data_IF_371653631589
#
_entry.id   IF_371653631589
#
_cell.length_a   1.000
_cell.length_b   1.000
_cell.length_c   1.000
_cell.angle_alpha   90.00
_cell.angle_beta   90.00
_cell.angle_gamma   90.00
#
_symmetry.space_group_name_H-M   'P 1'
#
loop_
_entity.id
_entity.type
_entity.pdbx_description
1 polymer ?
#
# COMPACT_ATOMS: atom_id res chain seq x y z
N UNK A 1 15.27 2.94 -0.40
CA UNK A 1 14.28 2.23 -1.33
C UNK A 1 13.40 3.46 -1.98
N UNK A 2 12.82 3.28 -3.24
CA UNK A 2 12.36 4.18 -4.54
C UNK A 2 10.86 4.38 -3.71
N UNK A 3 10.64 5.28 -4.24
CA UNK A 3 9.06 6.28 -4.76
C UNK A 3 8.41 5.13 -5.50
N UNK A 4 7.14 5.03 -4.73
CA UNK A 4 6.15 4.21 -5.41
C UNK A 4 4.94 4.71 -5.56
N UNK A 5 3.95 4.35 -6.42
CA UNK A 5 2.50 4.62 -6.25
C UNK A 5 1.63 3.82 -5.47
N UNK A 6 0.99 4.63 -4.44
CA UNK A 6 -0.34 3.77 -3.81
C UNK A 6 -1.65 4.42 -4.37
N UNK A 7 -3.02 3.61 -4.28
CA UNK A 7 -4.34 4.75 -4.46
C UNK A 7 -4.02 5.64 -3.23
N UNK A 8 -4.79 6.36 -4.85
CA UNK A 8 -5.00 8.37 -3.81
C UNK A 8 -6.81 7.67 -2.73
N UNK A 9 -7.13 7.38 -3.44
CA UNK A 9 -9.05 7.17 -3.07
C UNK A 9 -9.63 6.01 -3.29
N UNK A 10 -10.33 5.19 -3.26
CA UNK A 10 -11.13 4.12 -3.39
C UNK A 10 -11.82 4.40 -5.35
N UNK A 11 -11.62 3.28 -5.73
CA UNK A 11 -12.98 3.26 -6.63
C UNK A 11 -13.47 1.75 -7.05
N UNK A 12 -14.66 2.39 -7.91
CA UNK A 12 -15.06 0.92 -8.55
C UNK A 12 -15.64 1.32 -9.90
N UNK A 13 -15.71 -0.32 -10.15
CA UNK A 13 -16.51 -0.20 -12.20
C UNK A 13 -17.09 -1.59 -11.65
N UNK A 14 -18.19 -1.16 -12.13
CA UNK A 14 -19.32 -2.78 -12.40
C UNK A 14 -19.36 -2.59 -14.24
N UNK A 15 -19.78 -3.95 -14.01
CA UNK A 15 -20.23 -4.73 -15.47
C UNK A 15 -21.18 -5.39 -15.53
N UNK A 16 -21.81 -5.57 -16.88
CA UNK A 16 -22.58 -6.76 -16.46
C UNK A 16 -22.61 -8.00 -18.10
N UNK A 17 -22.08 -9.23 -17.81
CA UNK A 17 -22.14 -10.23 -18.64
C UNK A 17 -22.30 -11.27 -18.53
N UNK A 18 -23.58 -11.48 -19.50
CA UNK A 18 -24.77 -12.37 -19.99
C UNK A 18 -25.62 -12.48 -18.86
N UNK A 19 -26.01 -11.34 -18.37
CA UNK A 19 -26.39 -11.05 -17.00
C UNK A 19 -25.89 -11.28 -15.84
N UNK A 20 -25.04 -11.90 -15.68
CA UNK A 20 -24.02 -11.76 -14.12
C UNK A 20 -23.51 -10.21 -13.73
N UNK A 21 -23.60 -9.50 -12.85
CA UNK A 21 -23.06 -8.45 -12.49
C UNK A 21 -21.77 -8.50 -11.81
N UNK A 22 -20.95 -8.33 -12.28
CA UNK A 22 -19.45 -7.97 -11.83
C UNK A 22 -19.32 -6.59 -11.11
N UNK A 23 -18.88 -6.41 -9.88
CA UNK A 23 -18.99 -5.07 -9.30
C UNK A 23 -17.23 -5.18 -8.30
N UNK A 24 -16.26 -4.54 -9.71
CA UNK A 24 -14.74 -4.69 -8.48
C UNK A 24 -14.44 -3.25 -8.13
N UNK A 25 -13.93 -3.28 -6.65
CA UNK A 25 -13.53 -2.20 -6.22
C UNK A 25 -11.84 -2.39 -6.01
N UNK A 26 -11.77 -1.25 -5.95
CA UNK A 26 -10.31 -1.04 -5.73
C UNK A 26 -9.97 0.27 -4.45
N UNK A 27 -9.44 -0.24 -3.54
CA UNK A 27 -8.80 0.51 -2.36
C UNK A 27 -7.04 0.44 -1.66
N UNK A 28 -6.77 1.90 -1.41
CA UNK A 28 -5.62 1.79 -0.37
C UNK A 28 -5.86 1.00 0.76
N UNK A 29 -5.06 -0.12 0.75
CA UNK A 29 -4.39 -0.70 1.98
C UNK A 29 -3.33 -1.24 2.40
N UNK A 30 -2.59 -0.56 3.38
CA UNK A 30 -0.87 -0.58 3.36
C UNK A 30 -1.36 -1.81 4.57
N UNK A 31 0.09 -3.26 4.37
CA UNK A 31 -0.18 -4.38 4.94
C UNK A 31 -1.41 -5.07 4.43
N UNK A 32 -1.20 -6.40 5.00
CA UNK A 32 -2.22 -7.56 4.64
C UNK A 32 -3.26 -7.57 6.00
N UNK A 33 -3.18 -6.42 7.22
CA UNK A 33 -4.32 -6.55 8.20
C UNK A 33 -5.56 -5.71 7.72
N UNK A 34 -4.68 -4.67 6.83
CA UNK A 34 -5.73 -3.20 6.11
C UNK A 34 -6.65 -4.22 4.97
N UNK A 35 -5.75 -4.85 4.06
CA UNK A 35 -6.43 -5.57 2.80
C UNK A 35 -7.56 -6.68 3.63
N UNK A 36 -7.40 -7.20 4.71
CA UNK A 36 -8.38 -8.58 5.08
C UNK A 36 -9.48 -7.95 5.47
N UNK A 37 -9.41 -6.46 6.19
CA UNK A 37 -10.14 -5.42 6.75
C UNK A 37 -11.22 -4.79 5.69
N UNK A 38 -10.74 -4.62 4.59
CA UNK A 38 -11.48 -4.09 3.29
C UNK A 38 -12.08 -5.25 2.87
N UNK A 39 -11.59 -6.47 2.55
CA UNK A 39 -12.20 -7.37 2.06
C UNK A 39 -13.55 -7.76 2.60
N UNK A 40 -13.44 -7.80 4.11
CA UNK A 40 -14.47 -8.13 5.37
C UNK A 40 -15.39 -7.31 5.04
N UNK A 41 -15.32 -6.19 5.01
CA UNK A 41 -16.09 -4.85 4.53
C UNK A 41 -17.10 -4.81 3.73
N UNK A 42 -16.52 -5.48 2.26
CA UNK A 42 -17.16 -5.11 0.83
C UNK A 42 -18.05 -6.82 1.27
N UNK A 43 -17.20 -7.76 1.74
CA UNK A 43 -18.34 -8.71 2.31
C UNK A 43 -19.53 -8.33 3.20
N UNK A 44 -19.17 -7.82 4.20
CA UNK A 44 -20.58 -7.33 5.01
C UNK A 44 -21.21 -6.36 4.06
N UNK A 45 -20.80 -5.33 2.96
CA UNK A 45 -21.73 -4.63 2.18
C UNK A 45 -22.53 -5.36 1.37
N UNK A 46 -22.12 -6.85 0.42
CA UNK A 46 -23.32 -7.16 -0.29
C UNK A 46 -23.21 -8.65 0.26
N UNK A 47 -23.58 -9.14 1.56
CA UNK A 47 -24.00 -10.24 2.02
C UNK A 47 -24.51 -11.38 1.14
N UNK A 48 -25.69 -10.75 0.02
CA UNK A 48 -26.36 -11.89 -0.40
C UNK A 48 -25.74 -12.34 -1.99
N UNK A 49 -24.53 -11.37 -2.58
CA UNK A 49 -23.30 -11.92 -3.21
C UNK A 49 -22.76 -13.22 -2.86
N UNK A 50 -22.82 -14.05 -3.97
CA UNK A 50 -21.99 -15.29 -4.01
C UNK A 50 -20.57 -15.78 -3.89
N UNK A 51 -20.37 -14.92 -4.45
CA UNK A 51 -18.57 -14.72 -4.45
C UNK A 51 -18.06 -13.19 -4.25
N UNK A 52 -17.16 -12.63 -3.39
CA UNK A 52 -16.46 -11.97 -3.27
C UNK A 52 -14.95 -12.43 -3.50
N UNK A 53 -14.51 -12.68 -4.59
CA UNK A 53 -13.15 -12.90 -4.89
C UNK A 53 -11.96 -11.98 -4.69
N UNK A 54 -10.86 -11.72 -4.41
CA UNK A 54 -9.90 -10.71 -4.08
C UNK A 54 -8.50 -11.17 -4.71
N UNK A 55 -8.14 -10.15 -4.78
CA UNK A 55 -6.03 -10.15 -5.00
C UNK A 55 -5.69 -8.88 -4.15
N UNK A 56 -4.77 -8.92 -3.63
CA UNK A 56 -3.71 -7.79 -2.94
C UNK A 56 -2.35 -7.97 -3.36
N UNK A 57 -1.73 -6.21 -3.62
CA UNK A 57 -0.43 -6.45 -3.67
C UNK A 57 -0.68 -5.43 -2.34
N UNK A 58 -0.19 -5.88 -0.87
CA UNK A 58 -0.48 -5.07 0.37
C UNK A 58 0.99 -4.72 0.90
N UNK A 59 2.06 -4.78 -0.11
CA UNK A 59 3.07 -3.94 0.60
C UNK A 59 3.87 -3.09 -0.54
N UNK A 60 5.01 -3.14 -1.06
CA UNK A 60 5.59 -2.16 -2.10
C UNK A 60 4.98 -3.07 -3.52
N UNK A 61 5.18 -2.49 -4.81
CA UNK A 61 4.75 -2.71 -5.93
C UNK A 61 6.34 -3.86 -6.45
N UNK A 62 7.33 -4.12 -5.20
CA UNK A 62 8.17 -4.74 -5.85
C UNK A 62 8.61 -5.50 -4.86
N UNK A 63 7.49 -5.62 -3.70
CA UNK A 63 7.68 -6.59 -2.54
C UNK A 63 6.87 -7.88 -2.74
N UNK A 64 7.44 -9.05 -3.22
CA UNK A 64 6.40 -10.34 -3.46
C UNK A 64 6.10 -11.21 -1.98
N UNK A 65 6.32 -10.87 -1.30
CA UNK A 65 5.88 -11.13 0.41
C UNK A 65 4.63 -10.77 1.04
N UNK A 66 4.42 -9.89 0.36
CA UNK A 66 2.72 -9.51 0.79
C UNK A 66 1.94 -9.45 -0.35
N UNK A 67 1.69 -10.68 -1.05
CA UNK A 67 0.90 -10.86 -2.42
C UNK A 67 0.26 -11.90 -1.82
N UNK A 68 -1.21 -11.86 -1.81
CA UNK A 68 -2.57 -12.67 -1.61
C UNK A 68 -3.45 -12.25 -3.10
N UNK A 69 -4.80 -13.47 -3.24
CA UNK A 69 -5.78 -13.67 -3.94
C UNK A 69 -6.72 -15.27 -3.33
N UNK A 70 -7.82 -15.07 -3.77
CA UNK A 70 -8.60 -16.20 -3.79
C UNK A 70 -9.88 -15.99 -4.26
N UNK A 71 -9.69 -17.23 -5.13
CA UNK A 71 -11.39 -17.20 -6.19
C UNK A 71 -12.96 -17.75 -5.46
N UNK A 72 -13.13 -17.17 -3.79
CA UNK A 72 -13.88 -17.22 -3.20
C UNK A 72 -15.04 -18.30 -3.82
N UNK A 73 -15.10 -19.66 -4.28
CA UNK A 73 -15.57 -20.31 -4.77
C UNK A 73 -15.92 -20.70 -5.88
N UNK A 74 -15.42 -19.66 -6.66
CA UNK A 74 -15.09 -19.61 -8.04
C UNK A 74 -14.39 -20.66 -8.42
N UNK A 75 -14.30 -21.19 -9.58
CA UNK A 75 -13.15 -22.44 -10.44
C UNK A 75 -11.98 -21.88 -10.07
N UNK A 76 -10.96 -22.77 -9.55
CA UNK A 76 -10.01 -22.34 -9.41
C UNK A 76 -8.99 -21.67 -10.71
N UNK A 77 -8.49 -20.46 -9.86
CA UNK A 77 -7.29 -19.86 -10.54
C UNK A 77 -8.24 -18.94 -11.67
N UNK A 78 -9.67 -19.10 -11.64
CA UNK A 78 -10.34 -18.30 -12.92
C UNK A 78 -11.06 -16.70 -12.35
N UNK A 79 -10.98 -16.16 -11.10
CA UNK A 79 -10.53 -15.35 -10.56
C UNK A 79 -9.63 -14.29 -9.85
N UNK A 80 -9.09 -14.96 -8.87
CA UNK A 80 -7.75 -14.38 -8.26
C UNK A 80 -6.59 -13.74 -8.70
N UNK A 81 -5.97 -14.88 -9.60
CA UNK A 81 -5.32 -15.02 -10.19
C UNK A 81 -5.04 -14.15 -11.11
N UNK A 82 -6.24 -14.35 -12.88
CA UNK A 82 -6.15 -12.71 -13.36
C UNK A 82 -6.57 -11.29 -12.80
N UNK A 83 -6.84 -11.12 -11.17
CA UNK A 83 -6.93 -9.97 -10.58
C UNK A 83 -5.63 -9.52 -10.48
N UNK A 84 -4.48 -10.32 -9.50
CA UNK A 84 -3.26 -10.32 -9.18
C UNK A 84 -2.40 -9.66 -10.30
N UNK A 85 -2.53 -10.36 -11.69
CA UNK A 85 -1.83 -10.44 -12.42
C UNK A 85 -2.20 -8.74 -13.18
N UNK A 86 -3.04 -8.22 -12.71
CA UNK A 86 -3.57 -6.59 -13.20
C UNK A 86 -2.51 -6.03 -12.26
N UNK A 87 -2.96 -6.55 -10.91
CA UNK A 87 -2.39 -5.41 -9.60
C UNK A 87 -0.71 -5.51 -9.75
N UNK A 88 -0.24 -6.21 -10.18
CA UNK A 88 1.04 -6.78 -10.27
C UNK A 88 1.43 -5.60 -12.07
N UNK A 89 1.26 -5.95 -12.32
CA UNK A 89 1.10 -5.03 -13.98
C UNK A 89 1.16 -3.63 -13.80
N UNK A 90 0.34 -3.67 -12.73
CA UNK A 90 0.07 -1.99 -12.88
C UNK A 90 1.35 -0.82 -12.12
N UNK A 91 2.30 -2.08 -11.75
CA UNK A 91 3.43 -1.34 -10.01
C UNK A 91 3.13 -0.32 -9.19
N UNK A 92 1.74 -0.57 -8.62
CA UNK A 92 1.26 0.23 -7.79
C UNK A 92 0.97 -0.93 -6.81
N UNK A 93 1.46 0.21 -5.12
CA UNK A 93 1.84 -1.06 -4.29
C UNK A 93 0.59 -0.59 -2.98
N UNK A 94 0.50 -1.05 -1.88
CA UNK A 94 -1.01 -1.03 -0.94
C UNK A 94 -2.07 -0.85 -1.61
N UNK A 95 -2.79 -1.76 -2.82
CA UNK A 95 -3.72 -2.11 -2.95
C UNK A 95 -4.24 -3.14 -3.21
N UNK A 96 -5.69 -3.15 -2.45
CA UNK A 96 -6.76 -4.35 -2.75
C UNK A 96 -7.37 -4.05 -3.65
N UNK A 97 -7.94 -5.58 -4.42
CA UNK A 97 -8.79 -5.25 -5.40
C UNK A 97 -9.97 -6.32 -4.30
N UNK A 98 -11.17 -6.29 -4.33
CA UNK A 98 -12.35 -7.37 -4.28
C UNK A 98 -13.46 -7.25 -5.74
N UNK A 99 -13.72 -8.03 -5.97
CA UNK A 99 -14.85 -8.32 -7.13
C UNK A 99 -15.94 -9.23 -6.61
N UNK A 100 -17.10 -8.65 -6.39
CA UNK A 100 -18.80 -8.91 -6.09
C UNK A 100 -19.15 -9.57 -6.99
N UNK A 101 -19.56 -10.85 -7.08
CA UNK A 101 -20.31 -11.14 -8.58
C UNK A 101 -21.91 -11.53 -7.95
N UNK A 102 -22.92 -11.31 -8.57
CA UNK A 102 -24.52 -11.96 -8.90
C UNK A 102 -24.39 -12.33 -9.96
N UNK A 103 -24.62 -13.67 -9.68
CA UNK A 103 -24.95 -14.33 -10.83
C UNK A 103 -26.15 -14.58 -11.67
N UNK A 104 -26.05 -14.15 -13.34
CA UNK A 104 -27.25 -14.36 -14.15
C UNK A 104 -28.03 -15.39 -14.54
N UNK A 105 -27.40 -16.21 -13.82
CA UNK A 105 -28.57 -17.56 -14.69
C UNK A 105 -27.81 -18.35 -16.31
N UNK A 106 -26.90 -17.52 -16.22
CA UNK A 106 -26.15 -17.94 -17.76
C UNK A 106 -24.28 -18.49 -17.40
N UNK A 107 -23.87 -19.19 -17.70
CA UNK A 107 -22.71 -19.78 -17.37
C UNK A 107 -21.93 -19.17 -18.13
N UNK A 108 -20.51 -18.48 -18.15
CA UNK A 108 -19.40 -18.34 -18.33
C UNK A 108 -18.57 -18.99 -19.28
N UNK A 109 -18.31 -20.04 -18.34
CA UNK A 109 -17.01 -21.06 -18.37
C UNK A 109 -15.94 -20.09 -17.71
N UNK A 110 -15.11 -21.38 -17.59
CA UNK A 110 -13.54 -20.92 -17.57
C UNK A 110 -12.86 -19.78 -18.20
N UNK A 111 -13.05 -19.73 -19.31
CA UNK A 111 -11.92 -18.58 -20.03
C UNK A 111 -12.77 -17.18 -19.74
N UNK A 112 -14.66 -17.44 -19.66
CA UNK A 112 -14.94 -16.21 -19.74
C UNK A 112 -14.92 -15.76 -18.36
N UNK A 113 -14.80 -16.30 -17.05
CA UNK A 113 -14.58 -15.77 -15.76
C UNK A 113 -13.09 -15.53 -15.98
N UNK A 114 -12.14 -15.75 -16.20
CA UNK A 114 -11.05 -15.20 -16.70
C UNK A 114 -10.61 -13.62 -17.41
N UNK A 115 -11.51 -13.92 -17.76
CA UNK A 115 -11.68 -12.39 -18.96
C UNK A 115 -12.77 -11.27 -18.00
N UNK A 116 -13.73 -12.12 -17.40
CA UNK A 116 -14.39 -11.00 -16.89
C UNK A 116 -13.57 -10.54 -15.58
N UNK A 117 -12.56 -10.94 -14.52
CA UNK A 117 -12.41 -10.78 -13.25
C UNK A 117 -11.20 -10.08 -13.41
N UNK A 118 -10.43 -10.55 -14.69
CA UNK A 118 -9.33 -9.75 -15.38
C UNK A 118 -9.13 -8.30 -15.89
N UNK A 119 -10.37 -8.23 -16.84
CA UNK A 119 -10.90 -6.82 -17.23
C UNK A 119 -11.75 -6.23 -16.01
N UNK A 120 -12.71 -6.42 -15.51
CA UNK A 120 -13.09 -5.57 -14.25
C UNK A 120 -11.75 -4.81 -13.28
N UNK A 121 -10.94 -5.70 -13.11
CA UNK A 121 -9.48 -5.12 -12.19
C UNK A 121 -9.00 -4.00 -13.16
N UNK A 122 -8.59 -4.60 -14.36
CA UNK A 122 -7.78 -3.21 -15.15
C UNK A 122 -9.19 -1.92 -15.15
N UNK A 123 -9.99 -2.54 -15.91
CA UNK A 123 -11.13 -0.87 -15.89
C UNK A 123 -11.19 -0.37 -14.51
N UNK A 124 -10.83 -0.94 -13.18
CA UNK A 124 -11.29 -0.05 -11.80
C UNK A 124 -9.66 0.24 -12.04
N UNK A 125 -8.52 -0.14 -12.22
CA UNK A 125 -7.28 0.63 -12.39
C UNK A 125 -6.90 2.00 -13.09
N UNK A 126 -7.84 1.85 -14.32
CA UNK A 126 -7.98 3.07 -15.51
C UNK A 126 -8.93 4.20 -14.80
N UNK A 127 -9.85 4.02 -13.68
CA UNK A 127 -10.33 4.84 -13.11
C UNK A 127 -9.83 5.33 -11.78
N UNK A 128 -8.35 4.53 -11.24
CA UNK A 128 -7.81 4.61 -10.17
C UNK A 128 -6.56 6.04 -10.00
N UNK A 129 -7.09 6.91 -9.23
CA UNK A 129 -5.77 7.73 -8.37
C UNK A 129 -5.32 7.43 -7.70
N UNK A 130 -3.78 8.04 -8.28
CA UNK A 130 -2.50 7.50 -7.39
C UNK A 130 -1.74 8.85 -7.04
N UNK A 131 -1.27 8.52 -5.48
CA UNK A 131 0.06 9.41 -5.30
C UNK A 131 1.26 8.56 -5.16
N UNK A 132 2.15 9.43 -5.07
CA UNK A 132 3.64 8.94 -4.79
C UNK A 132 3.70 8.79 -2.88
N UNK A 133 4.14 7.35 -2.77
CA UNK A 133 4.46 7.27 -1.18
C UNK A 133 6.27 7.17 -1.78
N UNK A 134 6.41 8.16 -0.46
CA UNK A 134 7.95 8.30 -0.39
C UNK A 134 8.68 7.23 1.16
N UNK A 135 8.94 6.16 0.70
CA UNK A 135 9.58 5.22 1.68
C UNK A 135 10.24 6.16 2.66
N UNK A 136 9.93 6.13 3.90
CA UNK A 136 10.49 6.55 5.06
C UNK A 136 11.18 5.64 5.42
N UNK A 137 12.32 5.88 6.28
CA UNK A 137 13.37 5.18 7.21
C UNK A 137 13.62 5.92 8.53
N UNK A 138 14.17 4.82 9.64
CA UNK A 138 13.79 5.56 11.22
C UNK A 138 15.13 5.12 11.50
N UNK A 139 16.06 6.56 12.27
CA UNK A 139 16.86 6.76 12.65
C UNK A 139 16.94 7.01 14.05
N UNK A 140 17.92 6.62 14.67
CA UNK A 140 18.13 6.78 16.05
C UNK A 140 19.39 7.83 16.36
N UNK A 141 19.19 9.55 17.16
CA UNK A 141 19.81 10.24 17.18
C UNK A 141 19.78 10.45 18.61
N UNK A 142 21.17 10.59 19.36
CA UNK A 142 21.32 11.15 20.44
C UNK A 142 21.87 12.78 21.13
N UNK A 143 21.47 13.43 21.05
CA UNK A 143 21.77 15.05 21.40
C UNK A 143 21.65 15.59 22.68
N UNK A 144 22.30 16.71 22.89
CA UNK A 144 22.56 17.41 24.00
C UNK A 144 21.02 18.20 23.98
N UNK A 145 20.44 18.59 25.28
CA UNK A 145 19.63 19.48 25.33
C UNK A 145 19.70 20.88 24.29
N UNK A 146 20.90 21.51 24.68
CA UNK A 146 21.30 22.60 23.55
C UNK A 146 20.98 22.39 22.28
N UNK A 147 21.18 21.22 21.78
CA UNK A 147 21.28 21.12 20.09
C UNK A 147 19.72 20.18 19.53
N UNK A 148 18.83 20.35 20.66
CA UNK A 148 17.55 19.75 20.08
C UNK A 148 16.80 20.98 18.94
N UNK A 149 16.93 21.81 19.56
CA UNK A 149 16.65 23.13 17.99
C UNK A 149 16.93 23.15 16.84
N UNK A 150 18.11 22.89 16.87
CA UNK A 150 19.24 22.54 15.67
C UNK A 150 18.46 21.03 15.00
N UNK A 151 18.34 20.21 15.82
CA UNK A 151 17.72 18.62 15.09
C UNK A 151 16.64 19.07 14.73
N UNK A 152 15.73 20.10 15.43
CA UNK A 152 14.22 19.90 15.10
C UNK A 152 13.87 20.32 13.80
N UNK A 153 15.24 21.70 13.80
CA UNK A 153 15.40 22.24 12.32
C UNK A 153 15.65 21.31 11.10
N UNK A 154 16.57 20.69 11.67
CA UNK A 154 17.23 19.55 10.37
C UNK A 154 16.28 18.62 10.07
N UNK A 155 15.31 18.18 11.10
CA UNK A 155 14.55 17.17 10.40
C UNK A 155 13.37 17.77 9.76
N UNK A 156 13.09 18.96 10.02
CA UNK A 156 12.12 19.98 9.15
C UNK A 156 12.52 20.20 7.91
N UNK A 157 13.46 20.67 7.76
CA UNK A 157 14.15 21.23 6.45
C UNK A 157 14.47 19.67 5.37
N UNK A 158 14.42 18.70 6.11
CA UNK A 158 14.87 17.65 5.05
C UNK A 158 13.49 16.45 5.29
N UNK A 159 12.61 17.27 5.49
CA UNK A 159 11.14 16.47 4.65
C UNK A 159 11.08 15.04 6.31
N UNK A 160 11.25 15.13 7.34
CA UNK A 160 11.18 14.22 8.32
C UNK A 160 10.44 14.59 9.35
N UNK A 161 10.21 13.30 10.05
CA UNK A 161 9.11 13.95 11.12
C UNK A 161 10.25 13.44 12.52
N UNK A 162 9.70 14.01 13.74
CA UNK A 162 9.94 13.09 15.10
C UNK A 162 9.09 11.94 15.22
N UNK A 163 9.24 10.77 15.92
CA UNK A 163 8.55 9.72 16.22
C UNK A 163 8.59 9.76 17.70
N UNK A 164 9.68 9.85 18.31
CA UNK A 164 9.69 9.59 19.71
C UNK A 164 10.61 10.56 20.03
N UNK A 165 10.76 10.85 21.76
CA UNK A 165 11.68 11.34 22.00
C UNK A 165 11.52 11.26 23.35
N UNK A 166 12.40 10.76 24.27
CA UNK A 166 13.03 10.30 25.39
C UNK A 166 14.12 11.25 26.15
N UNK A 167 13.34 11.78 27.05
CA UNK A 167 14.18 12.90 27.73
C UNK A 167 14.82 12.30 29.53
N UNK A 168 16.39 12.05 29.04
CA UNK A 168 17.11 11.55 30.35
C UNK A 168 18.39 12.40 30.42
N UNK A 169 19.57 11.67 30.91
CA UNK A 169 20.82 12.50 31.19
C UNK A 169 21.09 13.47 29.07
N UNK A 170 21.12 12.43 28.64
CA UNK A 170 20.83 13.17 27.05
C UNK A 170 19.29 13.20 26.31
N UNK A 171 18.90 14.08 25.41
CA UNK A 171 17.73 13.22 24.41
C UNK A 171 18.33 12.28 23.87
N UNK A 172 17.31 11.59 23.69
CA UNK A 172 17.45 10.63 22.91
C UNK A 172 16.08 10.76 21.50
N UNK A 173 16.41 10.27 20.00
CA UNK A 173 15.18 10.67 19.40
C UNK A 173 15.32 9.79 18.62
N UNK A 174 13.88 9.06 17.96
CA UNK A 174 13.51 8.50 16.91
C UNK A 174 13.29 9.26 15.82
N UNK A 175 13.59 9.55 14.93
CA UNK A 175 12.87 9.81 13.38
C UNK A 175 13.08 9.47 12.13
N UNK A 176 12.21 9.73 12.05
CA UNK A 176 11.81 8.86 10.42
C UNK A 176 12.49 10.39 9.48
N UNK A 177 12.75 9.75 8.18
CA UNK A 177 13.49 10.19 7.07
C UNK A 177 13.14 9.67 5.70
N UNK A 178 13.08 10.54 4.91
CA UNK A 178 12.95 9.81 3.30
C UNK A 178 14.10 8.97 2.96
N UNK A 179 13.78 7.54 2.59
CA UNK A 179 15.12 6.92 2.68
C UNK A 179 16.04 6.93 1.50
N UNK A 180 15.52 8.05 0.70
CA UNK A 180 16.23 8.11 -0.50
C UNK A 180 17.28 9.48 0.17
N UNK A 181 17.15 10.23 1.39
CA UNK A 181 17.85 11.28 1.01
C UNK A 181 19.07 10.73 2.64
N UNK A 182 18.66 9.77 3.32
CA UNK A 182 19.69 9.13 3.88
C UNK A 182 21.49 9.22 3.91
N UNK A 183 21.81 9.55 2.62
CA UNK A 183 23.50 10.16 2.72
C UNK A 183 23.14 11.33 2.86
N UNK A 184 22.51 12.17 2.14
CA UNK A 184 22.90 13.55 2.38
C UNK A 184 21.94 14.12 3.56
N UNK A 185 21.10 13.37 4.13
CA UNK A 185 20.87 13.92 5.73
C UNK A 185 21.76 13.84 6.53
N UNK A 186 23.02 12.52 6.28
CA UNK A 186 23.87 12.23 7.16
C UNK A 186 24.69 13.39 6.96
N UNK A 187 24.74 13.55 5.91
CA UNK A 187 26.07 14.70 5.63
C UNK A 187 25.53 16.04 6.19
N UNK A 188 24.20 16.69 5.94
CA UNK A 188 24.23 17.65 6.61
C UNK A 188 23.77 17.49 8.08
N UNK A 189 23.20 17.00 8.69
CA UNK A 189 23.20 17.04 10.48
C UNK A 189 24.84 16.96 10.46
N UNK A 190 25.49 16.58 9.73
CA UNK A 190 27.16 16.30 10.30
C UNK A 190 27.69 18.01 10.03
N UNK A 191 27.27 18.85 9.06
CA UNK A 191 27.80 20.00 8.63
C UNK A 191 27.23 20.98 9.63
N UNK A 192 25.55 20.90 10.31
CA UNK A 192 25.00 21.74 11.14
C UNK A 192 25.27 21.60 12.41
N UNK A 193 25.83 20.82 12.76
CA UNK A 193 26.63 19.90 14.05
C UNK A 193 27.66 20.45 14.58
N UNK A 194 28.84 20.57 13.32
CA UNK A 194 29.78 20.76 13.18
C UNK A 194 30.67 19.14 13.60
N UNK A 195 29.79 17.95 13.50
CA UNK A 195 30.24 16.89 13.20
C UNK A 195 30.19 16.01 14.75
N UNK A 196 29.31 16.80 15.95
CA UNK A 196 28.92 16.48 16.75
C UNK A 196 27.59 15.23 16.69
N UNK A 197 26.94 15.43 15.75
CA UNK A 197 25.78 14.47 15.93
C UNK A 197 25.76 13.38 14.53
N UNK A 198 24.90 12.09 14.70
CA UNK A 198 25.10 11.34 13.77
C UNK A 198 24.11 10.27 14.02
N UNK A 199 23.39 10.22 12.61
CA UNK A 199 22.30 9.20 12.35
C UNK A 199 22.63 8.09 12.26
N UNK A 200 21.70 7.02 13.47
CA UNK A 200 22.41 5.44 13.42
C UNK A 200 20.78 4.52 12.68
N UNK A 201 20.73 4.13 11.42
CA UNK A 201 19.59 3.57 11.07
C UNK A 201 18.94 2.93 12.57
N UNK A 202 18.09 3.00 12.27
CA UNK A 202 16.96 1.48 13.27
C UNK A 202 17.19 0.10 12.57
N UNK A 203 17.55 -0.73 13.15
CA UNK A 203 18.08 -2.08 13.08
C UNK A 203 17.05 -3.30 12.73
#
# INVERSE_FOLDING_TARGET
MRPYLIPAEPVSFTEEIKKSRFITYLAHTEGTEAAKKFIESIKTQYPDARHHCWAFVAGRPDDSQQLGFSDDGEPTGTAGKPMIAQLLGSQIGEITCVCVRYFGGIKLGTGGLVKAYGNGAQQALKLLQTKTKIPQKIFHLNCDYSQISLVEQFVSQSEGQIINSEYGESVALQISLPATLEAVCGDKLRDMSRGTLKLTPES
#
